data_IF_073578665987
#
_entry.id   IF_073578665987
#
_cell.length_a   1.000
_cell.length_b   1.000
_cell.length_c   1.000
_cell.angle_alpha   90.00
_cell.angle_beta   90.00
_cell.angle_gamma   90.00
#
_symmetry.space_group_name_H-M   'P 1'
#
loop_
_entity.id
_entity.type
_entity.pdbx_description
1 polymer ?
#
# COMPACT_ATOMS: atom_id res chain seq x y z
N UNK A 1 -5.69 16.63 -35.17
CA UNK A 1 -5.03 16.17 -33.88
C UNK A 1 -4.26 15.70 -33.97
N UNK A 2 -2.65 16.61 -33.53
CA UNK A 2 -1.02 15.72 -33.00
C UNK A 2 -1.56 14.88 -32.39
N UNK A 3 -1.31 13.57 -32.45
CA UNK A 3 -0.87 12.64 -31.58
C UNK A 3 0.60 13.09 -30.89
N UNK A 4 1.08 13.02 -29.92
CA UNK A 4 2.38 13.30 -28.93
C UNK A 4 2.80 12.41 -29.07
N UNK A 5 4.00 12.25 -30.13
CA UNK A 5 4.87 11.26 -30.64
C UNK A 5 5.84 11.52 -28.93
N UNK A 6 6.02 10.27 -28.24
CA UNK A 6 6.42 10.23 -26.15
C UNK A 6 7.83 10.42 -27.19
N UNK A 7 8.48 10.84 -26.28
CA UNK A 7 10.41 10.69 -26.69
C UNK A 7 10.80 9.45 -26.38
N UNK A 8 12.08 9.08 -26.56
CA UNK A 8 12.49 7.84 -26.46
C UNK A 8 12.48 7.25 -24.48
N UNK A 9 12.96 8.39 -24.13
CA UNK A 9 13.20 8.27 -22.40
C UNK A 9 11.76 8.16 -21.43
N UNK A 10 11.06 8.80 -22.16
CA UNK A 10 9.47 8.52 -21.57
C UNK A 10 9.20 7.51 -21.76
N UNK A 11 9.28 6.89 -22.66
CA UNK A 11 8.80 5.07 -23.20
C UNK A 11 9.77 4.35 -22.12
N UNK A 12 10.94 4.39 -22.04
CA UNK A 12 11.75 4.01 -21.04
C UNK A 12 11.53 3.51 -19.78
N UNK A 13 11.22 5.01 -18.92
CA UNK A 13 10.76 5.03 -17.65
C UNK A 13 9.14 4.48 -17.33
N UNK A 14 8.81 4.78 -18.38
CA UNK A 14 7.43 4.13 -18.23
C UNK A 14 6.91 2.50 -18.15
N UNK A 15 8.59 1.99 -19.01
CA UNK A 15 8.36 0.66 -19.10
C UNK A 15 8.80 -0.06 -17.79
N UNK A 16 9.53 0.51 -16.90
CA UNK A 16 10.11 0.16 -15.75
C UNK A 16 9.28 0.01 -14.49
N UNK A 17 8.41 1.22 -14.86
CA UNK A 17 7.17 1.74 -13.47
C UNK A 17 6.02 0.87 -13.73
N UNK A 18 5.70 -0.31 -13.30
CA UNK A 18 4.47 -1.13 -13.22
C UNK A 18 3.36 -0.52 -13.58
N UNK A 19 2.98 0.75 -12.56
CA UNK A 19 1.99 1.04 -13.05
C UNK A 19 1.67 1.64 -14.26
N UNK A 20 2.66 2.20 -14.71
CA UNK A 20 3.09 3.45 -15.99
C UNK A 20 2.76 2.10 -17.16
N UNK A 21 3.54 1.12 -16.81
CA UNK A 21 3.16 0.08 -18.14
C UNK A 21 1.83 -0.85 -18.36
N UNK A 22 0.90 -1.06 -16.87
CA UNK A 22 0.01 -1.08 -16.59
C UNK A 22 -1.51 -0.63 -18.08
N UNK A 23 -1.26 0.83 -17.39
CA UNK A 23 -1.58 2.02 -17.96
C UNK A 23 -1.70 1.92 -19.51
N UNK A 24 -0.39 2.27 -19.55
CA UNK A 24 -0.01 2.01 -21.62
C UNK A 24 -1.06 0.71 -22.17
N UNK A 25 -0.92 -0.20 -21.63
CA UNK A 25 -0.72 -1.50 -21.84
C UNK A 25 -2.56 -1.95 -21.73
N UNK A 26 -3.41 -1.61 -21.16
CA UNK A 26 -4.64 -1.74 -20.54
C UNK A 26 -5.57 -1.24 -21.50
N UNK A 27 -6.67 -2.56 -22.13
CA UNK A 27 -7.84 -2.22 -22.86
C UNK A 27 -8.45 -1.04 -22.18
N UNK A 28 -8.70 -1.15 -21.23
CA UNK A 28 -9.74 0.10 -20.14
C UNK A 28 -9.40 1.59 -20.23
N UNK A 29 -8.90 1.72 -21.22
CA UNK A 29 -8.40 3.48 -21.89
C UNK A 29 -8.17 3.88 -22.97
N UNK A 30 -8.47 4.74 -23.70
CA UNK A 30 -8.65 5.15 -24.66
C UNK A 30 -7.04 5.77 -24.80
N UNK A 31 -7.00 6.06 -26.05
CA UNK A 31 -5.30 6.53 -26.31
C UNK A 31 -5.30 7.88 -25.56
N UNK A 32 -6.04 8.74 -26.16
CA UNK A 32 -5.85 10.27 -25.51
C UNK A 32 -5.93 10.10 -23.83
N UNK A 33 -6.32 9.43 -23.04
CA UNK A 33 -6.32 8.63 -21.48
C UNK A 33 -5.47 8.42 -21.24
N UNK A 34 -4.45 7.52 -21.96
CA UNK A 34 -3.14 6.86 -21.63
C UNK A 34 -2.22 7.70 -21.78
N UNK A 35 -2.28 8.87 -22.45
CA UNK A 35 -1.29 9.91 -22.68
C UNK A 35 -1.51 10.67 -21.63
N UNK A 36 -2.83 11.13 -21.10
CA UNK A 36 -3.30 11.81 -19.99
C UNK A 36 -2.19 11.23 -18.64
N UNK A 37 -2.94 9.64 -18.22
CA UNK A 37 -2.75 9.36 -17.56
C UNK A 37 -0.95 9.04 -17.19
N UNK A 38 -0.48 8.77 -18.56
CA UNK A 38 1.46 8.73 -18.58
C UNK A 38 2.04 9.92 -17.96
N UNK A 39 1.23 11.11 -18.23
CA UNK A 39 2.09 12.32 -18.18
C UNK A 39 1.89 12.67 -16.47
N UNK A 40 0.49 12.46 -16.05
CA UNK A 40 0.29 12.54 -14.46
C UNK A 40 1.06 11.47 -13.94
N UNK A 41 1.54 10.43 -14.48
CA UNK A 41 2.21 9.51 -13.69
C UNK A 41 3.60 9.96 -12.95
N UNK A 42 4.48 9.89 -14.24
CA UNK A 42 5.66 10.17 -14.54
C UNK A 42 5.90 11.71 -13.85
N UNK A 43 4.94 12.85 -13.72
CA UNK A 43 4.83 14.21 -13.25
C UNK A 43 5.01 14.27 -11.59
N UNK A 44 3.49 13.76 -11.18
CA UNK A 44 3.34 13.35 -9.62
C UNK A 44 3.84 12.25 -9.17
N UNK A 45 4.52 11.37 -9.75
CA UNK A 45 5.50 10.17 -9.00
C UNK A 45 4.70 9.67 -8.13
N UNK A 46 3.38 9.28 -8.59
CA UNK A 46 2.16 9.04 -7.53
C UNK A 46 3.24 6.96 -7.65
N UNK A 47 3.36 6.68 -7.92
CA UNK A 47 4.01 5.18 -7.96
C UNK A 47 4.87 4.68 -6.87
N UNK A 48 5.95 5.87 -6.35
CA UNK A 48 6.29 5.94 -5.28
C UNK A 48 4.97 5.67 -4.21
N UNK A 49 4.13 6.78 -4.16
CA UNK A 49 3.19 6.24 -3.37
C UNK A 49 2.17 5.20 -3.14
N UNK A 50 1.91 4.66 -4.53
CA UNK A 50 1.47 3.58 -4.88
C UNK A 50 2.18 2.09 -4.07
N UNK A 51 3.70 2.23 -3.85
CA UNK A 51 4.54 0.98 -3.82
C UNK A 51 4.52 1.83 -2.30
N UNK A 52 4.83 3.09 -1.38
CA UNK A 52 4.45 2.48 -0.01
C UNK A 52 3.32 2.40 0.52
N UNK A 53 2.33 2.17 0.24
CA UNK A 53 0.57 2.29 0.61
C UNK A 53 0.76 0.73 0.29
N UNK A 54 1.29 -0.10 -0.52
CA UNK A 54 1.47 -1.22 -0.69
C UNK A 54 1.97 -2.12 0.83
N UNK A 55 3.36 -1.23 0.99
CA UNK A 55 4.16 -1.69 2.06
C UNK A 55 3.41 -1.62 3.40
N UNK A 56 2.59 -0.26 3.78
CA UNK A 56 1.88 0.47 4.57
C UNK A 56 0.62 -0.87 4.69
N UNK A 57 -0.32 -1.10 3.86
CA UNK A 57 -0.94 -2.05 4.01
C UNK A 57 -0.28 -4.12 4.57
N UNK A 58 0.28 -4.20 3.82
CA UNK A 58 1.54 -5.59 4.43
C UNK A 58 1.88 -5.40 5.77
N UNK A 59 2.25 -4.02 6.25
CA UNK A 59 2.50 -3.80 7.47
C UNK A 59 1.76 -3.91 7.99
N UNK A 60 0.22 -3.30 8.23
CA UNK A 60 -1.17 -3.78 8.72
C UNK A 60 -1.19 -5.15 8.72
N UNK A 61 -1.31 -6.15 8.17
CA UNK A 61 -1.73 -7.48 8.62
C UNK A 61 -0.65 -7.53 9.35
N UNK A 62 0.26 -7.65 9.42
CA UNK A 62 1.92 -8.16 10.78
C UNK A 62 1.29 -7.84 11.36
N UNK A 63 0.78 -6.25 11.78
CA UNK A 63 0.32 -5.56 13.17
C UNK A 63 -0.97 -6.14 13.51
N UNK A 64 -2.11 -6.34 12.69
CA UNK A 64 -3.10 -6.82 13.14
C UNK A 64 -3.26 -8.69 14.27
N UNK A 65 -1.96 -9.10 13.40
CA UNK A 65 -1.89 -10.52 13.51
C UNK A 65 -1.22 -10.67 14.95
N UNK A 66 -0.16 -9.52 15.21
CA UNK A 66 0.41 -9.13 16.47
C UNK A 66 -0.58 -8.92 17.79
N UNK A 67 -1.51 -7.51 17.43
CA UNK A 67 -2.77 -7.31 17.41
C UNK A 67 -3.34 -8.84 18.20
N UNK A 68 -3.93 -9.39 17.76
CA UNK A 68 -4.68 -10.80 17.48
C UNK A 68 -4.47 -11.49 18.60
N UNK A 69 -3.10 -11.97 19.21
CA UNK A 69 -2.33 -12.33 20.49
C UNK A 69 -2.53 -11.49 21.76
N UNK A 70 -1.73 -10.09 21.48
CA UNK A 70 -1.38 -9.12 22.69
C UNK A 70 -2.37 -9.07 23.15
N UNK A 71 -4.00 -8.48 22.30
CA UNK A 71 -4.59 -7.57 22.97
C UNK A 71 -5.81 -8.78 23.75
N UNK A 72 -6.26 -10.01 23.27
CA UNK A 72 -6.58 -11.37 23.93
C UNK A 72 -5.63 -11.44 25.23
N UNK A 73 -4.32 -12.22 24.92
CA UNK A 73 -3.68 -11.95 26.65
C UNK A 73 -3.56 -10.99 27.69
N UNK A 74 -3.62 -10.09 27.12
CA UNK A 74 -3.59 -8.71 28.42
C UNK A 74 -4.87 -8.91 28.92
N UNK A 75 -6.10 -8.93 28.10
CA UNK A 75 -7.41 -8.65 28.65
C UNK A 75 -7.58 -10.29 29.80
N UNK A 76 -7.29 -11.52 29.02
CA UNK A 76 -7.63 -12.69 30.23
C UNK A 76 -6.39 -12.46 30.97
N UNK A 77 -5.58 -12.06 31.34
CA UNK A 77 -5.27 -11.75 32.28
C UNK A 77 -5.24 -11.17 33.25
N UNK A 78 -5.82 -10.10 32.86
CA UNK A 78 -6.40 -8.97 33.48
C UNK A 78 -7.89 -9.01 34.18
N UNK A 79 -8.24 -9.98 33.48
CA UNK A 79 -9.60 -10.65 34.13
C UNK A 79 -9.29 -11.54 35.47
N UNK A 80 -7.89 -12.30 35.09
CA UNK A 80 -7.52 -13.72 36.24
C UNK A 80 -7.40 -12.99 37.54
N UNK A 81 -6.50 -11.72 36.98
CA UNK A 81 -5.47 -11.16 38.44
C UNK A 81 -6.85 -9.88 38.86
N UNK A 82 -7.71 -9.46 38.16
CA UNK A 82 -8.61 -8.39 38.78
C UNK A 82 -7.81 -6.91 38.73
N UNK A 83 -6.34 -6.86 38.21
CA UNK A 83 -5.65 -5.46 37.80
C UNK A 83 -4.78 -5.59 36.88
N UNK A 84 -4.81 -4.44 36.44
CA UNK A 84 -3.90 -4.27 35.42
C UNK A 84 -2.88 -3.78 35.90
N UNK A 85 -1.53 -4.87 35.69
CA UNK A 85 -0.09 -4.17 36.20
C UNK A 85 0.30 -3.47 35.13
N UNK A 86 1.44 -2.60 35.38
CA UNK A 86 2.49 -2.31 34.27
C UNK A 86 2.68 -3.43 33.42
N UNK A 87 3.64 -4.33 33.86
CA UNK A 87 3.72 -5.77 32.97
C UNK A 87 2.84 -6.23 32.24
N UNK A 88 1.54 -5.98 32.20
CA UNK A 88 0.90 -6.44 31.09
C UNK A 88 1.00 -5.75 30.06
N UNK A 89 0.36 -4.19 30.38
CA UNK A 89 0.36 -2.86 29.42
C UNK A 89 1.37 -2.77 28.69
N UNK A 90 2.65 -2.45 29.31
CA UNK A 90 4.04 -1.90 28.79
C UNK A 90 4.46 -2.73 27.67
N UNK A 91 4.26 -4.03 27.14
CA UNK A 91 4.31 -4.63 26.20
C UNK A 91 3.58 -4.09 25.14
N UNK A 92 2.02 -3.91 25.34
CA UNK A 92 1.39 -3.34 24.03
C UNK A 92 1.69 -1.90 23.90
N UNK A 93 1.69 -1.19 24.64
CA UNK A 93 2.13 0.34 24.57
C UNK A 93 3.64 0.48 23.99
N UNK A 94 4.64 -0.14 23.78
CA UNK A 94 6.07 -0.42 23.93
C UNK A 94 5.86 -0.64 22.37
N UNK A 95 4.95 -1.73 22.13
CA UNK A 95 4.83 -1.95 20.33
C UNK A 95 3.77 -1.19 19.05
N UNK A 96 2.98 -0.71 19.92
CA UNK A 96 2.23 0.69 19.58
C UNK A 96 3.20 1.92 19.23
N UNK A 97 3.90 1.99 20.45
CA UNK A 97 4.84 2.96 19.97
C UNK A 97 5.81 3.16 18.88
N UNK A 98 6.65 1.51 18.92
CA UNK A 98 7.59 1.47 17.77
C UNK A 98 7.18 1.39 16.73
N UNK A 99 5.85 0.33 16.52
CA UNK A 99 5.11 0.90 14.93
C UNK A 99 4.71 2.20 14.91
N UNK A 100 4.21 3.02 15.30
CA UNK A 100 4.18 4.15 15.01
C UNK A 100 5.02 5.07 14.47
N UNK A 101 6.39 5.16 15.32
CA UNK A 101 7.70 5.53 14.71
C UNK A 101 8.17 5.15 13.48
N UNK A 102 8.41 3.85 13.50
CA UNK A 102 8.82 3.35 12.32
C UNK A 102 8.30 3.42 11.11
N UNK A 103 6.62 3.39 11.22
CA UNK A 103 6.28 4.12 10.23
C UNK A 103 6.03 5.21 9.36
N UNK A 104 6.08 6.04 10.25
CA UNK A 104 6.63 7.73 10.32
C UNK A 104 7.50 7.90 9.71
N UNK A 105 8.76 7.51 9.67
CA UNK A 105 9.99 7.30 9.60
C UNK A 105 10.50 6.65 8.67
N UNK A 106 9.50 5.28 8.17
CA UNK A 106 9.85 4.67 6.81
C UNK A 106 9.02 5.83 5.45
N UNK A 107 7.79 6.52 6.14
CA UNK A 107 6.92 7.36 5.20
C UNK A 107 7.97 8.44 4.62
N UNK A 108 8.21 9.00 5.87
CA UNK A 108 9.32 10.20 5.44
C UNK A 108 10.47 10.02 4.81
N UNK A 109 11.36 9.17 4.97
CA UNK A 109 12.28 8.51 4.52
C UNK A 109 11.65 8.27 2.74
N UNK A 110 10.76 7.09 2.57
CA UNK A 110 10.64 6.89 1.32
C UNK A 110 9.87 7.99 0.56
N UNK A 111 8.88 8.98 0.93
CA UNK A 111 8.65 10.11 -0.07
C UNK A 111 9.30 11.31 0.51
N UNK A 112 9.97 11.08 1.59
CA UNK A 112 10.54 12.49 1.10
C UNK A 112 9.97 14.08 1.40
N UNK A 113 10.36 14.98 0.90
CA UNK A 113 9.60 16.25 0.71
C UNK A 113 7.93 16.12 -0.37
N UNK A 114 7.67 15.23 -0.79
CA UNK A 114 6.43 14.83 -1.83
C UNK A 114 5.06 14.74 -0.83
N UNK A 115 5.90 14.37 0.42
CA UNK A 115 4.24 14.00 1.43
C UNK A 115 4.64 15.44 2.80
N UNK A 116 3.56 16.15 2.69
CA UNK A 116 3.74 17.36 3.74
C UNK A 116 3.84 16.19 5.29
N UNK A 117 4.41 16.67 6.81
CA UNK A 117 4.67 16.41 7.66
C UNK A 117 3.07 15.86 8.51
N UNK A 118 2.11 16.61 8.21
CA UNK A 118 0.53 16.37 8.98
C UNK A 118 0.04 15.00 8.37
N UNK A 119 0.24 14.99 6.76
CA UNK A 119 0.03 13.76 5.81
C UNK A 119 0.76 12.75 6.37
N UNK A 120 1.67 12.51 6.60
CA UNK A 120 2.69 11.86 7.26
C UNK A 120 2.23 10.97 8.31
N UNK A 121 1.63 12.31 9.19
CA UNK A 121 1.52 11.69 10.95
C UNK A 121 0.28 10.96 10.69
N UNK A 122 -1.29 11.43 10.07
CA UNK A 122 -2.49 10.91 10.00
C UNK A 122 -1.89 9.53 9.37
N UNK A 123 -1.02 9.47 8.36
CA UNK A 123 -0.65 8.31 7.33
C UNK A 123 0.09 6.87 8.25
N UNK A 124 0.47 7.21 9.53
CA UNK A 124 0.84 5.99 10.71
C UNK A 124 0.18 5.21 10.69
N UNK A 125 -1.66 5.80 11.08
CA UNK A 125 -2.53 5.50 11.57
C UNK A 125 -2.84 4.25 11.13
N UNK A 126 -3.03 2.77 11.62
CA UNK A 126 -3.79 1.10 11.36
C UNK A 126 -4.48 1.14 10.74
N UNK A 127 -4.19 0.39 9.88
CA UNK A 127 -5.48 0.55 9.00
C UNK A 127 -5.92 1.15 7.69
N UNK A 128 -6.05 2.47 8.02
CA UNK A 128 -6.19 3.62 7.28
C UNK A 128 -5.45 4.43 6.58
N UNK A 129 -3.82 4.13 6.79
CA UNK A 129 -2.69 5.41 6.80
C UNK A 129 -2.68 5.10 5.20
N UNK A 130 -2.44 3.70 4.47
CA UNK A 130 -2.71 3.31 2.86
C UNK A 130 -3.20 4.21 2.09
N UNK A 131 -4.77 4.14 2.31
CA UNK A 131 -5.86 4.49 1.75
C UNK A 131 -5.81 6.25 1.78
N UNK A 132 -5.45 6.61 3.09
CA UNK A 132 -5.13 8.15 3.38
C UNK A 132 -3.90 8.92 2.16
N UNK A 133 -3.13 7.76 2.01
CA UNK A 133 -1.92 8.43 1.08
C UNK A 133 -2.41 8.28 -0.54
N UNK A 134 -3.08 7.37 -0.55
CA UNK A 134 -3.33 7.24 -2.06
C UNK A 134 -4.59 8.17 -2.43
N UNK A 135 -6.28 8.65 -1.90
CA UNK A 135 -6.76 9.37 -1.65
C UNK A 135 -6.25 10.48 -1.42
N UNK A 136 -5.31 10.95 -1.09
CA UNK A 136 -4.82 12.46 -1.24
C UNK A 136 -4.17 12.69 -2.64
N UNK A 137 -2.97 11.85 -2.86
CA UNK A 137 -2.43 12.07 -4.65
C UNK A 137 -3.89 11.67 -5.39
N UNK A 138 -5.00 11.40 -5.14
CA UNK A 138 -6.08 11.22 -6.14
C UNK A 138 -6.69 12.27 -6.30
N UNK A 139 -7.00 13.01 -5.68
CA UNK A 139 -7.96 14.22 -5.19
C UNK A 139 -8.35 14.85 -6.42
N UNK A 140 -9.32 15.17 -6.53
CA UNK A 140 -10.06 16.06 -7.84
C UNK A 140 -9.05 15.25 -9.57
N UNK A 141 -8.81 14.08 -9.66
CA UNK A 141 -8.46 13.25 -10.58
C UNK A 141 -9.45 12.00 -11.11
N UNK A 142 -10.44 11.69 -11.45
CA UNK A 142 -11.35 11.25 -11.50
C UNK A 142 -10.42 9.89 -12.60
N UNK A 143 -9.99 9.97 -13.74
CA UNK A 143 -9.50 9.36 -14.32
C UNK A 143 -8.31 8.71 -13.82
N UNK A 144 -7.46 9.25 -12.99
CA UNK A 144 -6.16 8.92 -12.13
C UNK A 144 -7.06 8.08 -11.50
N UNK A 145 -7.65 8.35 -10.45
CA UNK A 145 -8.98 7.34 -9.86
C UNK A 145 -8.99 6.02 -10.18
N UNK A 146 -9.93 6.22 -11.12
CA UNK A 146 -10.35 4.54 -11.87
C UNK A 146 -8.99 4.22 -12.30
N UNK A 147 -7.49 4.94 -13.06
CA UNK A 147 -6.65 4.36 -13.58
C UNK A 147 -5.63 2.77 -12.23
N UNK A 148 -5.90 3.70 -10.89
CA UNK A 148 -5.20 3.09 -9.78
C UNK A 148 -6.29 2.09 -9.64
N UNK A 149 -7.65 2.07 -8.85
CA UNK A 149 -8.73 1.59 -8.95
C UNK A 149 -8.52 0.29 -9.76
N UNK A 150 -8.25 0.35 -11.30
CA UNK A 150 -8.04 -0.95 -12.56
C UNK A 150 -6.92 -1.62 -11.95
N UNK A 151 -5.77 -0.90 -11.38
CA UNK A 151 -4.34 -1.75 -11.42
C UNK A 151 -4.25 -2.30 -10.26
N UNK A 152 -5.00 -1.55 -8.97
CA UNK A 152 -5.28 -2.31 -8.14
C UNK A 152 -5.94 -3.22 -7.74
N UNK A 153 -7.10 -3.64 -8.79
CA UNK A 153 -8.03 -4.93 -8.93
C UNK A 153 -6.71 -5.96 -9.83
N UNK A 154 -6.43 -5.45 -10.80
CA UNK A 154 -5.36 -6.76 -11.62
C UNK A 154 -4.16 -6.84 -10.63
N UNK A 155 -3.28 -6.47 -9.88
CA UNK A 155 -2.87 -6.74 -8.90
C UNK A 155 -3.68 -7.56 -7.78
N UNK A 156 -4.28 -7.10 -7.18
CA UNK A 156 -5.30 -8.02 -6.15
C UNK A 156 -5.70 -9.93 -7.05
N UNK A 157 -5.29 -9.32 -8.01
CA UNK A 157 -6.28 -11.19 -9.27
C UNK A 157 -4.95 -11.69 -9.13
N UNK A 158 -4.18 -11.08 -9.45
CA UNK A 158 -2.62 -11.86 -9.84
C UNK A 158 -1.99 -12.40 -8.32
N UNK A 159 -2.24 -11.46 -6.95
CA UNK A 159 -1.68 -12.03 -5.72
C UNK A 159 -2.90 -13.28 -5.39
N UNK A 160 -3.93 -12.98 -5.87
CA UNK A 160 -4.89 -14.38 -5.19
C UNK A 160 -4.53 -15.32 -6.18
N UNK A 161 -4.53 -15.13 -7.50
CA UNK A 161 -3.58 -16.88 -8.30
C UNK A 161 -2.60 -16.95 -7.70
N UNK A 162 -1.56 -16.26 -7.25
CA UNK A 162 -0.20 -16.42 -7.28
C UNK A 162 -0.31 -17.17 -5.55
N UNK A 163 -0.83 -16.74 -4.58
CA UNK A 163 -1.41 -17.75 -3.27
C UNK A 163 -2.09 -18.93 -3.76
N UNK A 164 -3.25 -19.15 -4.46
CA UNK A 164 -3.67 -20.55 -4.50
C UNK A 164 -3.06 -21.55 -5.77
N UNK A 165 -2.19 -21.00 -6.37
CA UNK A 165 -0.94 -22.04 -7.26
C UNK A 165 -0.17 -22.40 -5.67
N UNK A 166 0.34 -21.52 -5.44
CA UNK A 166 1.71 -22.38 -3.74
C UNK A 166 0.54 -22.94 -3.32
N UNK A 167 -0.74 -22.67 -2.45
CA UNK A 167 -1.63 -23.69 -1.85
C UNK A 167 -1.47 -24.85 -2.44
N UNK A 168 -1.97 -25.01 -3.82
CA UNK A 168 -2.48 -25.94 -4.79
C UNK A 168 -0.73 -27.22 -4.55
N UNK A 169 0.09 -26.41 -4.43
CA UNK A 169 1.58 -26.93 -4.62
C UNK A 169 1.33 -27.58 -3.68
N UNK A 170 1.62 -27.47 -2.88
CA UNK A 170 1.89 -28.03 -0.94
C UNK A 170 0.96 -29.00 -0.75
N UNK A 171 -0.44 -28.36 -1.00
CA UNK A 171 -1.45 -29.92 -0.78
C UNK A 171 -1.02 -30.70 -1.72
N UNK A 172 -0.47 -31.10 -3.06
CA UNK A 172 0.03 -31.89 -3.72
C UNK A 172 1.56 -32.43 -3.33
N UNK A 173 2.11 -31.91 -2.17
CA UNK A 173 3.38 -32.31 -1.74
C UNK A 173 2.80 -32.91 -0.62
N UNK A 174 1.78 -33.11 -0.12
CA UNK A 174 1.69 -33.75 1.30
C UNK A 174 0.96 -34.80 1.02
N UNK A 175 0.59 -35.09 -0.44
CA UNK A 175 -0.54 -36.21 -1.22
C UNK A 175 0.49 -37.43 -2.02
N UNK A 176 1.84 -37.04 -1.75
CA UNK A 176 2.83 -38.40 -2.22
C UNK A 176 2.96 -38.73 -0.62
#
# INVERSE_FOLDING_TARGET
MKGISLTFEEKCVCAEDEFCYFVVNSDNFESHEKDYLRGKILDNQITGFLYVSSVLVGWSVVAAWLDSILIPGTVLYSLLEGKITWQIAAPAIIFLSVNISLKFFYIKYSLGNRISIPLAFISVLPYIGSVILIRDQLKGDMLLQKGVIHFLKDRKKMAQKQILDKLKNIFMFWKK
#
